data_IF_112161743301
#
_entry.id   IF_112161743301
#
_cell.length_a   1.000
_cell.length_b   1.000
_cell.length_c   1.000
_cell.angle_alpha   90.00
_cell.angle_beta   90.00
_cell.angle_gamma   90.00
#
_symmetry.space_group_name_H-M   'P 1'
#
loop_
_entity.id
_entity.type
_entity.pdbx_description
1 polymer ?
#
# COMPACT_ATOMS: atom_id res chain seq x y z
N UNK A 1 23.44 -27.33 21.25
CA UNK A 1 22.08 -27.90 21.70
C UNK A 1 20.65 -27.92 20.92
N UNK A 2 20.60 -29.46 20.39
CA UNK A 2 19.63 -29.34 19.19
C UNK A 2 17.82 -29.37 20.14
N UNK A 3 17.02 -28.41 19.52
CA UNK A 3 15.66 -28.39 20.41
C UNK A 3 14.46 -28.36 18.76
N UNK A 4 13.95 -30.00 19.13
CA UNK A 4 12.96 -29.86 18.05
C UNK A 4 12.04 -29.18 19.14
N UNK A 5 10.90 -28.95 18.14
CA UNK A 5 9.63 -28.29 18.81
C UNK A 5 8.51 -28.92 17.76
N UNK A 6 6.81 -29.40 18.04
CA UNK A 6 6.30 -30.17 17.33
C UNK A 6 5.61 -29.57 16.34
N UNK A 7 5.27 -30.19 15.54
CA UNK A 7 3.93 -30.03 14.17
C UNK A 7 2.89 -28.99 14.62
N UNK A 8 2.87 -28.24 14.53
CA UNK A 8 1.49 -27.44 14.75
C UNK A 8 1.83 -25.79 14.93
N UNK A 9 1.91 -25.14 13.18
CA UNK A 9 2.39 -24.11 12.96
C UNK A 9 3.19 -23.21 13.09
N UNK A 10 4.22 -23.51 13.24
CA UNK A 10 5.70 -23.19 13.64
C UNK A 10 5.82 -21.42 13.61
N UNK A 11 5.41 -20.87 14.34
CA UNK A 11 6.06 -19.13 15.04
C UNK A 11 7.22 -19.40 14.63
N UNK A 12 8.04 -19.09 13.53
CA UNK A 12 9.65 -19.27 13.76
C UNK A 12 10.21 -18.10 14.39
N UNK A 13 10.17 -17.56 15.62
CA UNK A 13 10.86 -16.45 16.28
C UNK A 13 12.69 -16.70 15.79
N UNK A 14 13.15 -16.62 15.41
CA UNK A 14 14.87 -16.36 15.47
C UNK A 14 15.45 -15.38 16.37
N UNK A 15 15.97 -15.78 17.65
CA UNK A 15 16.47 -14.73 18.58
C UNK A 15 18.10 -15.59 18.37
N UNK A 16 19.17 -14.42 18.15
CA UNK A 16 20.17 -14.15 17.92
C UNK A 16 21.79 -13.13 18.26
N UNK A 17 22.48 -13.44 18.20
CA UNK A 17 23.80 -12.69 18.24
C UNK A 17 23.73 -12.12 16.62
N UNK A 18 24.21 -10.68 16.27
CA UNK A 18 24.70 -10.02 15.40
C UNK A 18 23.79 -8.91 14.85
N UNK A 19 23.62 -8.82 13.80
CA UNK A 19 23.03 -7.77 12.93
C UNK A 19 21.91 -8.66 12.09
N UNK A 20 20.85 -8.35 12.27
CA UNK A 20 19.46 -8.49 11.35
C UNK A 20 19.77 -9.10 9.86
N UNK A 21 19.76 -9.97 9.12
CA UNK A 21 20.03 -10.73 7.98
C UNK A 21 19.78 -9.80 7.03
N UNK A 22 20.29 -9.56 6.05
CA UNK A 22 20.33 -8.55 4.97
C UNK A 22 19.82 -9.92 3.74
N UNK A 23 20.08 -10.73 3.30
CA UNK A 23 19.38 -11.77 1.94
C UNK A 23 19.21 -13.23 2.52
N UNK A 24 18.14 -13.79 3.12
CA UNK A 24 18.26 -14.97 3.44
C UNK A 24 16.78 -15.31 1.83
N UNK A 25 16.72 -15.57 0.97
CA UNK A 25 16.13 -16.16 -0.08
C UNK A 25 14.76 -16.76 0.75
N UNK A 26 14.71 -17.52 1.84
CA UNK A 26 13.62 -18.00 2.41
C UNK A 26 12.88 -16.97 3.72
N UNK A 27 13.43 -15.76 3.78
CA UNK A 27 13.24 -14.74 5.07
C UNK A 27 12.52 -13.29 4.32
N UNK A 28 12.39 -13.25 3.16
CA UNK A 28 11.65 -11.84 2.19
C UNK A 28 10.58 -11.89 2.98
N UNK A 29 9.60 -12.00 3.85
CA UNK A 29 8.32 -12.18 4.90
C UNK A 29 8.87 -11.47 6.14
N UNK A 30 9.45 -11.52 6.91
CA UNK A 30 10.30 -11.92 8.26
C UNK A 30 10.72 -10.35 8.55
N UNK A 31 10.07 -9.80 9.58
CA UNK A 31 10.40 -8.37 9.81
C UNK A 31 11.64 -9.08 11.41
N UNK A 32 12.93 -8.14 10.79
CA UNK A 32 14.01 -8.46 12.08
C UNK A 32 14.16 -6.85 12.79
N UNK A 33 14.44 -6.48 14.42
CA UNK A 33 14.81 -5.51 14.59
C UNK A 33 15.72 -5.84 15.09
N UNK A 34 16.89 -5.05 15.42
CA UNK A 34 18.21 -5.30 16.24
C UNK A 34 18.40 -4.26 16.56
N UNK A 35 19.09 -4.43 18.54
CA UNK A 35 18.78 -4.10 19.60
C UNK A 35 20.45 -3.81 19.95
N UNK A 36 20.76 -2.74 20.41
CA UNK A 36 22.08 -2.47 20.90
C UNK A 36 22.67 -2.01 22.59
N UNK A 37 23.80 -1.99 22.69
CA UNK A 37 24.27 -1.73 24.06
C UNK A 37 23.83 -2.15 25.44
N UNK A 38 22.64 -3.52 25.16
CA UNK A 38 22.14 -3.64 26.73
C UNK A 38 22.07 -5.25 26.47
N UNK A 39 22.33 -6.25 27.39
CA UNK A 39 22.44 -7.36 27.78
C UNK A 39 21.19 -7.88 27.63
N UNK A 40 20.52 -8.74 26.98
CA UNK A 40 19.63 -9.41 26.32
C UNK A 40 18.41 -8.46 26.02
N UNK A 41 18.63 -7.75 25.20
CA UNK A 41 17.69 -6.11 24.77
C UNK A 41 16.85 -6.96 23.64
N UNK A 42 16.75 -7.91 23.33
CA UNK A 42 16.18 -8.37 21.96
C UNK A 42 15.05 -9.07 22.59
N UNK A 43 14.28 -9.19 23.48
CA UNK A 43 12.86 -8.80 23.90
C UNK A 43 11.82 -9.00 23.59
N UNK A 44 10.47 -9.52 23.49
CA UNK A 44 9.55 -9.49 22.55
C UNK A 44 9.02 -7.71 22.61
N UNK A 45 9.11 -7.15 23.99
CA UNK A 45 8.45 -5.67 24.10
C UNK A 45 9.54 -5.10 23.37
N UNK A 46 9.97 -5.51 23.12
CA UNK A 46 11.76 -4.63 22.06
C UNK A 46 11.28 -4.59 21.00
N UNK A 47 10.98 -5.62 20.54
CA UNK A 47 10.22 -6.04 19.07
C UNK A 47 8.80 -5.31 18.81
N UNK A 48 7.93 -5.59 19.45
CA UNK A 48 6.53 -4.99 19.49
C UNK A 48 6.87 -3.25 19.77
N UNK A 49 7.79 -3.00 20.04
CA UNK A 49 8.02 -1.11 20.41
C UNK A 49 8.23 -0.67 18.98
N UNK A 50 8.69 -1.01 17.93
CA UNK A 50 9.95 -0.78 16.89
C UNK A 50 8.50 -0.77 15.78
N UNK A 51 8.54 0.00 15.09
CA UNK A 51 7.84 0.79 13.87
C UNK A 51 8.22 0.10 12.81
N UNK A 52 7.60 -0.91 11.67
CA UNK A 52 7.62 -1.49 10.52
C UNK A 52 6.83 -0.70 9.35
N UNK A 53 7.30 -0.28 8.76
CA UNK A 53 6.27 0.41 7.48
C UNK A 53 5.88 -0.62 6.35
N UNK A 54 4.76 -0.60 5.64
CA UNK A 54 4.26 -0.97 4.15
C UNK A 54 5.34 -0.41 3.60
N UNK A 55 5.46 -1.52 2.53
CA UNK A 55 6.67 -1.33 1.82
C UNK A 55 5.71 -1.36 -0.08
N UNK A 56 5.62 -0.52 -0.93
CA UNK A 56 5.31 -0.23 -1.87
C UNK A 56 6.07 0.36 -2.87
N UNK A 57 6.04 0.07 -4.17
CA UNK A 57 6.77 1.33 -5.48
C UNK A 57 5.64 0.96 -6.64
N UNK A 58 5.82 2.27 -7.25
CA UNK A 58 4.64 2.84 -7.76
C UNK A 58 4.28 1.54 -8.85
N UNK A 59 5.07 0.98 -9.24
CA UNK A 59 5.05 0.09 -10.30
C UNK A 59 4.23 -1.20 -10.22
N UNK A 60 4.55 -1.24 -8.50
CA UNK A 60 3.96 -2.65 -7.95
C UNK A 60 2.47 -2.80 -7.04
N UNK A 61 1.71 -3.52 -7.72
CA UNK A 61 0.02 -3.49 -6.95
C UNK A 61 0.35 -3.90 -6.00
N UNK A 62 0.96 -5.25 -5.42
CA UNK A 62 1.45 -5.50 -4.22
C UNK A 62 1.89 -4.69 -3.16
N UNK A 63 1.62 -4.53 -1.80
CA UNK A 63 2.54 -4.14 -1.12
C UNK A 63 2.91 -5.11 -0.11
N UNK A 64 4.40 -5.24 0.12
CA UNK A 64 5.10 -5.92 1.11
C UNK A 64 4.82 -5.05 2.87
N UNK A 65 5.31 -6.45 3.45
CA UNK A 65 5.31 -5.87 5.04
C UNK A 65 7.01 -5.39 4.88
N UNK A 66 7.62 -4.44 5.77
CA UNK A 66 8.91 -4.20 5.37
C UNK A 66 9.44 -4.81 6.77
N UNK A 67 10.31 -5.19 6.11
CA UNK A 67 11.26 -6.51 6.70
C UNK A 67 12.08 -5.45 7.70
N UNK A 68 12.53 -4.41 7.91
CA UNK A 68 13.73 -3.62 8.71
C UNK A 68 12.48 -2.54 9.51
N UNK A 69 12.84 -2.46 11.06
CA UNK A 69 12.78 -1.05 11.73
C UNK A 69 13.10 0.05 10.62
N UNK A 70 12.00 0.57 10.79
CA UNK A 70 12.00 2.29 10.38
C UNK A 70 12.95 3.24 11.42
N UNK A 71 13.98 3.60 11.01
CA UNK A 71 14.91 3.89 12.38
C UNK A 71 14.55 5.77 12.09
N UNK A 72 14.07 5.77 11.33
CA UNK A 72 12.92 7.79 11.62
C UNK A 72 12.15 7.41 12.21
N UNK A 73 11.23 6.54 12.33
CA UNK A 73 10.47 6.14 13.11
C UNK A 73 8.96 6.92 12.66
N UNK A 74 9.03 6.85 10.90
CA UNK A 74 7.89 7.24 10.65
C UNK A 74 7.61 6.59 9.37
N UNK A 75 6.61 6.62 8.62
CA UNK A 75 6.06 5.83 7.60
C UNK A 75 5.29 6.66 6.63
N UNK A 76 5.17 6.88 5.20
CA UNK A 76 4.64 7.50 4.63
C UNK A 76 3.72 6.46 3.52
N UNK A 77 2.98 7.13 3.17
CA UNK A 77 2.19 6.93 2.18
C UNK A 77 1.37 7.91 1.09
N UNK A 78 2.12 8.17 -0.54
CA UNK A 78 1.64 8.74 -1.55
C UNK A 78 1.28 8.13 -2.81
N UNK A 79 1.20 9.41 -3.77
CA UNK A 79 0.98 9.24 -5.25
C UNK A 79 2.39 9.61 -5.71
N UNK A 80 2.83 8.34 -6.29
CA UNK A 80 4.42 9.01 -7.55
C UNK A 80 3.46 9.85 -8.97
N UNK A 81 4.37 11.01 -8.99
CA UNK A 81 3.72 12.13 -9.57
C UNK A 81 3.49 11.79 -10.87
N UNK A 82 4.64 10.79 -11.99
CA UNK A 82 5.76 10.45 -12.52
C UNK A 82 4.75 9.36 -13.40
N UNK A 83 4.79 8.37 -12.65
CA UNK A 83 3.84 6.68 -12.54
C UNK A 83 2.68 6.65 -12.02
N UNK A 84 1.76 7.88 -11.50
CA UNK A 84 0.38 7.78 -11.52
C UNK A 84 0.10 6.14 -10.37
N UNK A 85 1.02 5.44 -9.41
CA UNK A 85 1.21 4.75 -8.33
C UNK A 85 1.19 5.25 -7.34
N UNK A 86 0.85 4.36 -6.34
CA UNK A 86 0.99 4.19 -4.54
C UNK A 86 1.85 3.71 -4.63
N UNK A 87 2.76 4.52 -3.61
CA UNK A 87 4.44 4.52 -3.11
C UNK A 87 4.05 4.71 -1.49
N UNK A 88 4.53 3.73 -0.78
CA UNK A 88 5.06 3.50 0.83
C UNK A 88 6.07 3.20 0.83
N UNK A 89 6.56 3.39 2.17
CA UNK A 89 7.73 3.30 3.03
C UNK A 89 7.99 4.04 4.19
N UNK A 90 9.36 3.94 4.42
CA UNK A 90 9.70 4.46 6.02
C UNK A 90 10.56 5.75 5.67
N UNK A 91 10.37 6.68 5.54
CA UNK A 91 10.57 8.14 5.93
C UNK A 91 9.15 9.07 5.65
N UNK A 92 9.84 10.36 6.07
CA UNK A 92 8.60 11.95 5.98
C UNK A 92 8.57 11.93 4.50
N UNK A 93 7.24 12.21 4.13
CA UNK A 93 6.40 13.13 3.28
C UNK A 93 7.75 14.02 2.81
N UNK A 94 7.77 15.31 3.70
CA UNK A 94 8.39 16.16 3.15
C UNK A 94 9.61 16.34 2.33
N UNK A 95 10.39 14.75 2.40
CA UNK A 95 11.71 14.49 1.96
C UNK A 95 11.46 13.47 0.35
N UNK A 96 10.20 13.07 0.40
CA UNK A 96 9.88 13.03 -0.76
C UNK A 96 9.16 14.19 -2.14
N UNK A 97 9.96 14.61 -2.79
CA UNK A 97 9.64 15.73 -3.52
C UNK A 97 8.51 15.01 -5.07
N UNK A 98 8.66 13.96 -5.08
CA UNK A 98 8.50 13.21 -6.08
C UNK A 98 6.63 13.20 -5.94
N UNK A 99 6.20 13.05 -4.95
CA UNK A 99 4.78 12.44 -4.21
C UNK A 99 3.71 13.40 -4.30
N UNK A 100 2.82 13.59 -4.90
CA UNK A 100 1.65 13.95 -4.38
C UNK A 100 0.47 13.16 -3.50
N UNK A 101 -0.52 13.87 -2.76
CA UNK A 101 -1.10 13.45 -1.52
C UNK A 101 -0.35 12.55 -0.89
N UNK A 102 0.65 13.07 -0.31
CA UNK A 102 1.38 12.35 0.90
C UNK A 102 0.69 12.46 2.08
N UNK A 103 0.64 11.50 3.10
CA UNK A 103 0.76 11.58 4.05
C UNK A 103 1.74 10.49 5.14
N UNK A 104 1.54 11.10 6.45
CA UNK A 104 2.47 10.55 7.45
C UNK A 104 1.53 9.52 8.50
N UNK A 105 2.37 9.24 9.22
CA UNK A 105 1.85 8.37 10.11
C UNK A 105 2.96 7.79 10.76
N UNK A 106 2.94 7.45 12.34
CA UNK A 106 3.87 6.82 13.57
C UNK A 106 3.58 6.25 14.62
N UNK A 107 2.06 6.35 14.74
CA UNK A 107 1.35 5.86 16.00
C UNK A 107 1.64 4.18 16.01
N UNK A 108 1.59 3.50 15.10
CA UNK A 108 1.96 2.12 15.28
C UNK A 108 2.52 1.70 13.98
N UNK A 109 3.03 0.12 14.03
CA UNK A 109 3.76 -0.73 12.89
C UNK A 109 2.59 -0.94 11.87
N UNK A 110 2.85 -0.53 10.74
CA UNK A 110 2.47 -0.93 9.52
C UNK A 110 0.85 0.00 9.72
N UNK A 111 1.42 1.49 9.88
CA UNK A 111 0.35 2.83 9.98
C UNK A 111 -0.13 3.04 8.96
N UNK A 112 0.72 2.89 7.66
CA UNK A 112 0.49 3.94 6.06
C UNK A 112 -0.01 2.92 5.11
N UNK A 113 -1.45 2.96 6.22
CA UNK A 113 -2.60 2.18 4.69
C UNK A 113 -3.12 3.31 3.73
N UNK A 114 -3.89 2.93 2.83
CA UNK A 114 -4.42 3.80 1.80
C UNK A 114 -5.86 4.61 2.33
N UNK A 115 -6.36 3.85 3.21
CA UNK A 115 -7.03 4.73 4.45
C UNK A 115 -6.60 6.20 4.55
N UNK A 116 -5.62 6.19 5.34
CA UNK A 116 -5.03 7.23 5.76
C UNK A 116 -5.16 8.77 4.38
N UNK A 117 -5.06 8.46 2.98
CA UNK A 117 -5.44 9.04 2.28
C UNK A 117 -6.74 9.71 2.07
N UNK A 118 -6.96 10.75 1.51
CA UNK A 118 -8.31 11.45 1.10
C UNK A 118 -8.98 10.31 0.74
N UNK A 119 -10.57 9.81 0.75
CA UNK A 119 -11.36 9.05 -0.15
C UNK A 119 -10.69 9.23 -1.28
N UNK A 120 -10.82 8.27 -2.50
CA UNK A 120 -10.94 8.02 -3.66
C UNK A 120 -12.20 8.99 -4.17
N UNK A 121 -12.13 9.81 -4.93
CA UNK A 121 -13.39 10.19 -6.16
C UNK A 121 -14.19 8.66 -6.28
N UNK A 122 -15.31 9.00 -6.86
CA UNK A 122 -16.73 7.97 -7.55
C UNK A 122 -16.97 8.58 -8.85
N UNK A 123 -16.44 7.87 -10.04
CA UNK A 123 -17.37 8.18 -10.90
C UNK A 123 -18.34 6.71 -11.78
N UNK A 124 -18.80 7.60 -12.48
CA UNK A 124 -19.84 6.36 -13.34
C UNK A 124 -19.09 6.16 -14.66
N UNK A 125 -18.69 4.52 -14.71
CA UNK A 125 -18.58 3.97 -15.63
C UNK A 125 -19.82 2.78 -16.41
N UNK A 126 -19.59 3.02 -17.55
CA UNK A 126 -20.32 2.44 -18.26
C UNK A 126 -20.48 0.69 -18.22
N UNK A 127 -21.26 0.17 -18.51
CA UNK A 127 -21.00 -1.28 -18.04
C UNK A 127 -21.54 -2.19 -19.45
N UNK A 128 -19.86 -2.74 -19.98
CA UNK A 128 -19.95 -2.92 -20.85
C UNK A 128 -20.93 -4.67 -21.30
N UNK A 129 -21.51 -5.18 -20.47
CA UNK A 129 -21.74 -6.16 -20.36
C UNK A 129 -23.04 -6.70 -20.18
N UNK A 130 -24.08 -5.18 -20.30
CA UNK A 130 -25.54 -5.03 -20.46
C UNK A 130 -26.02 -4.18 -21.20
N UNK A 131 -27.06 -4.42 -22.46
CA UNK A 131 -27.32 -3.79 -23.25
C UNK A 131 -28.33 -3.01 -23.20
N UNK A 132 -28.20 -2.29 -21.94
CA UNK A 132 -28.63 -1.42 -21.52
C UNK A 132 -27.34 -0.35 -20.95
N UNK A 133 -26.77 0.83 -21.42
CA UNK A 133 -25.89 1.83 -21.06
C UNK A 133 -26.16 2.08 -19.66
N UNK A 134 -26.37 0.90 -18.58
CA UNK A 134 -26.51 1.06 -17.03
C UNK A 134 -25.34 2.38 -16.44
N UNK A 135 -25.36 3.22 -16.32
CA UNK A 135 -24.26 3.66 -15.55
C UNK A 135 -24.32 3.17 -13.67
N UNK A 136 -22.85 2.39 -13.76
CA UNK A 136 -22.48 1.87 -12.61
C UNK A 136 -21.94 3.46 -11.40
N UNK A 137 -21.25 3.24 -10.81
CA UNK A 137 -20.98 4.47 -9.56
C UNK A 137 -19.38 3.20 -9.50
N UNK A 138 -18.21 3.55 -10.14
CA UNK A 138 -17.15 2.75 -9.26
C UNK A 138 -16.61 4.07 -8.34
N UNK A 139 -16.25 3.72 -7.24
CA UNK A 139 -14.60 3.82 -7.15
C UNK A 139 -13.34 4.12 -7.69
N UNK A 140 -12.89 5.06 -7.64
CA UNK A 140 -11.66 4.90 -8.49
C UNK A 140 -10.40 4.79 -7.75
N UNK A 141 -9.29 4.63 -7.79
CA UNK A 141 -8.02 4.31 -7.60
C UNK A 141 -7.42 5.99 -6.80
N UNK A 142 -7.01 6.01 -5.67
CA UNK A 142 -6.27 7.11 -4.98
C UNK A 142 -5.53 8.37 -6.39
N UNK A 143 -4.73 7.95 -6.85
CA UNK A 143 -4.38 8.68 -7.98
C UNK A 143 -4.93 9.44 -9.13
N UNK A 144 -6.25 9.23 -9.05
CA UNK A 144 -7.15 9.98 -10.06
C UNK A 144 -8.09 10.96 -8.97
N UNK A 145 -8.08 12.04 -9.85
CA UNK A 145 -8.88 13.31 -9.09
C UNK A 145 -10.05 13.74 -9.92
N UNK A 146 -10.02 13.26 -11.12
CA UNK A 146 -11.37 13.71 -11.78
C UNK A 146 -11.75 12.59 -12.57
N UNK A 147 -13.23 13.00 -13.01
CA UNK A 147 -13.80 11.71 -13.86
C UNK A 147 -13.49 12.61 -15.36
N UNK A 148 -13.65 11.97 -16.29
CA UNK A 148 -14.06 11.79 -17.60
C UNK A 148 -15.26 11.40 -18.52
N UNK A 149 -15.72 11.98 -19.24
CA UNK A 149 -16.85 11.50 -20.35
C UNK A 149 -16.26 12.21 -21.49
N UNK A 150 -16.67 10.79 -22.67
CA UNK A 150 -16.32 11.55 -23.99
C UNK A 150 -17.55 10.83 -24.58
N UNK A 151 -18.12 11.76 -25.69
CA UNK A 151 -19.19 11.39 -26.67
C UNK A 151 -18.35 12.14 -27.93
N UNK A 152 -18.89 11.24 -29.08
CA UNK A 152 -19.03 11.11 -30.78
C UNK A 152 -19.35 12.90 -30.96
N UNK A 153 -18.67 13.80 -31.79
CA UNK A 153 -18.32 14.61 -32.31
C UNK A 153 -20.14 15.19 -32.76
N UNK A 154 -19.93 13.96 -34.19
CA UNK A 154 -20.95 13.51 -34.75
C UNK A 154 -22.66 13.34 -34.22
N UNK A 155 -22.72 13.90 -32.90
CA UNK A 155 -24.00 13.12 -32.07
C UNK A 155 -25.57 13.86 -32.84
N UNK A 156 -26.02 13.02 -34.07
CA UNK A 156 -27.07 12.96 -34.61
C UNK A 156 -27.95 12.05 -33.66
N UNK A 157 -28.74 13.22 -32.76
CA UNK A 157 -29.17 13.03 -32.05
C UNK A 157 -30.08 11.60 -32.68
N UNK A 158 -29.99 10.24 -32.33
CA UNK A 158 -31.47 9.73 -32.95
C UNK A 158 -32.79 9.91 -31.67
N UNK A 159 -33.24 11.21 -32.55
CA UNK A 159 -34.69 11.21 -32.30
C UNK A 159 -35.67 10.35 -32.98
N UNK A 160 -35.73 9.15 -32.54
CA UNK A 160 -36.40 8.24 -32.60
C UNK A 160 -37.85 8.33 -32.37
N UNK A 161 -38.66 9.21 -33.03
CA UNK A 161 -39.97 9.38 -32.92
C UNK A 161 -40.27 10.34 -34.24
N UNK A 162 -40.59 9.36 -35.60
CA UNK A 162 -41.32 10.08 -36.40
C UNK A 162 -41.91 8.61 -36.62
N UNK A 163 -43.42 9.01 -36.87
CA UNK A 163 -44.59 7.82 -37.46
C UNK A 163 -45.00 8.21 -38.75
N UNK A 164 -45.21 6.92 -39.36
CA UNK A 164 -45.88 7.23 -40.49
C UNK A 164 -45.17 7.05 -41.76
N UNK A 165 -45.03 5.98 -42.92
CA UNK A 165 -46.19 5.50 -43.48
C UNK A 165 -46.40 4.12 -42.85
#
# INVERSE_FOLDING_TARGET
MRIFLNKKKEILVEQGCGKCPKNKTNLSNIQCAQCHKNSFCNTDTFFESQIFCWEKNALNWIKNKGTRVCKVGVCFIGVDKNKMGLVQGCDKCKRQHNLAKCSDCSSTSLCNTETILPPPIKCFHLNSKFPQNLKINKTCHHVYDSCYIARDVFWRGYFSKIFFL
#
